data_IF_172337645729
#
_entry.id   IF_172337645729
#
_cell.length_a   1.000
_cell.length_b   1.000
_cell.length_c   1.000
_cell.angle_alpha   90.00
_cell.angle_beta   90.00
_cell.angle_gamma   90.00
#
_symmetry.space_group_name_H-M   'P 1'
#
loop_
_entity.id
_entity.type
_entity.pdbx_description
1 polymer ?
#
# COMPACT_ATOMS: atom_id res chain seq x y z
N UNK A 1 6.93 -6.72 2.28
CA UNK A 1 5.86 -5.41 2.40
C UNK A 1 6.13 -3.90 2.90
N UNK A 2 6.07 -2.75 2.34
CA UNK A 2 6.21 -1.68 3.21
C UNK A 2 4.97 -0.61 3.70
N UNK A 3 4.58 -0.96 4.24
CA UNK A 3 2.98 -0.58 5.31
C UNK A 3 3.26 1.06 5.21
N UNK A 4 2.13 1.82 5.28
CA UNK A 4 2.03 3.08 5.56
C UNK A 4 2.89 3.52 6.66
N UNK A 5 3.19 4.71 7.12
CA UNK A 5 3.49 5.59 8.17
C UNK A 5 3.45 6.80 8.19
N UNK A 6 3.46 7.36 9.27
CA UNK A 6 2.89 8.80 9.54
C UNK A 6 4.23 10.01 9.43
N UNK A 7 5.73 8.72 9.36
CA UNK A 7 7.21 9.89 9.60
C UNK A 7 7.92 8.83 8.18
N UNK A 8 7.28 9.39 7.06
CA UNK A 8 7.54 8.78 6.07
C UNK A 8 9.61 8.90 5.87
N UNK A 9 9.81 10.27 5.68
CA UNK A 9 11.47 10.91 6.09
C UNK A 9 12.39 10.19 6.48
N UNK A 10 12.02 9.67 7.72
CA UNK A 10 12.96 9.47 9.27
C UNK A 10 12.36 7.87 9.55
N UNK A 11 11.68 7.03 8.95
CA UNK A 11 11.53 6.03 8.61
C UNK A 11 12.16 5.49 7.90
N UNK A 12 12.29 6.51 6.23
CA UNK A 12 13.46 5.54 5.75
C UNK A 12 13.89 5.86 5.79
N UNK A 13 15.03 6.66 6.40
CA UNK A 13 16.41 6.75 7.38
C UNK A 13 16.68 5.84 8.15
N UNK A 14 15.67 5.36 8.94
CA UNK A 14 15.59 4.06 9.88
C UNK A 14 15.62 2.56 9.26
N UNK A 15 15.18 2.83 8.18
CA UNK A 15 14.98 1.39 7.13
C UNK A 15 16.52 1.59 6.44
N UNK A 16 16.63 2.10 6.08
CA UNK A 16 18.75 2.74 5.73
C UNK A 16 19.35 1.80 6.98
N UNK A 17 19.01 2.85 7.96
CA UNK A 17 20.25 2.67 9.14
C UNK A 17 20.09 0.73 9.79
N UNK A 18 18.77 0.40 9.43
CA UNK A 18 18.73 -1.16 9.86
C UNK A 18 19.57 -2.31 8.82
N UNK A 19 19.59 -1.77 7.60
CA UNK A 19 19.83 -2.28 6.38
C UNK A 19 18.59 -2.92 5.95
N UNK A 20 17.46 -2.73 6.08
CA UNK A 20 15.96 -3.33 5.66
C UNK A 20 16.10 -2.87 4.13
N UNK A 21 16.23 -1.49 4.23
CA UNK A 21 16.51 -0.95 2.39
C UNK A 21 17.46 -1.56 1.57
N UNK A 22 18.45 -2.02 2.09
CA UNK A 22 19.17 -2.83 1.21
C UNK A 22 18.22 -3.99 1.41
N UNK A 23 18.26 -4.99 2.25
CA UNK A 23 17.61 -6.45 1.55
C UNK A 23 16.44 -6.36 0.90
N UNK A 24 15.43 -4.85 0.84
CA UNK A 24 14.26 -4.84 -0.05
C UNK A 24 14.74 -4.59 -1.81
N UNK A 25 15.59 -3.97 -1.47
CA UNK A 25 16.46 -3.65 -2.94
C UNK A 25 17.05 -4.88 -3.55
N UNK A 26 17.21 -5.29 -2.62
CA UNK A 26 18.20 -6.70 -3.04
C UNK A 26 16.72 -8.12 -3.53
N UNK A 27 15.78 -8.06 -3.27
CA UNK A 27 14.67 -9.09 -2.68
C UNK A 27 14.03 -8.40 -4.33
N UNK A 28 14.08 -7.46 -4.60
CA UNK A 28 13.42 -6.88 -5.70
C UNK A 28 13.70 -7.33 -6.73
N UNK A 29 15.37 -6.57 -6.79
CA UNK A 29 16.51 -7.50 -8.26
C UNK A 29 16.07 -8.94 -8.40
N UNK A 30 15.73 -9.97 -6.81
CA UNK A 30 16.25 -11.28 -7.56
C UNK A 30 14.52 -11.87 -8.20
N UNK A 31 13.64 -10.57 -8.28
CA UNK A 31 12.38 -11.06 -8.57
C UNK A 31 11.31 -11.38 -7.61
N UNK A 32 11.71 -10.91 -5.88
CA UNK A 32 10.64 -11.08 -5.46
C UNK A 32 9.82 -10.17 -5.40
N UNK A 33 8.01 -10.13 -5.39
CA UNK A 33 7.22 -9.18 -5.63
C UNK A 33 7.53 -8.13 -4.49
N UNK A 34 7.05 -6.50 -4.46
CA UNK A 34 7.23 -6.21 -3.49
C UNK A 34 6.55 -4.96 -3.32
N UNK A 35 5.54 -4.38 -2.51
CA UNK A 35 4.14 -3.58 -2.56
C UNK A 35 4.80 -2.48 -1.08
N UNK A 36 4.80 -1.70 -1.68
CA UNK A 36 4.23 -0.61 -0.43
C UNK A 36 2.87 0.68 -0.47
N UNK A 37 2.48 0.77 0.76
CA UNK A 37 0.99 1.54 0.91
C UNK A 37 1.41 2.82 1.74
N UNK A 38 1.04 4.09 1.35
CA UNK A 38 1.11 5.23 1.30
C UNK A 38 2.44 5.65 1.83
N UNK A 39 3.16 5.74 3.07
CA UNK A 39 4.75 6.13 2.65
C UNK A 39 5.42 5.26 2.68
N UNK A 40 4.96 3.75 2.92
CA UNK A 40 5.88 2.75 1.87
C UNK A 40 5.72 2.98 0.23
N UNK A 41 4.75 3.37 -0.39
CA UNK A 41 4.55 3.55 -1.54
C UNK A 41 5.78 4.75 -1.99
N UNK A 42 5.82 5.83 -1.26
CA UNK A 42 6.15 6.71 -1.26
C UNK A 42 7.90 6.66 -0.82
N UNK A 43 8.01 5.90 -0.37
CA UNK A 43 9.50 5.16 -0.18
C UNK A 43 9.98 4.58 -1.18
N UNK A 44 9.23 3.95 -2.17
CA UNK A 44 9.71 3.02 -3.13
C UNK A 44 10.30 3.66 -4.27
N UNK A 45 9.85 5.27 -4.48
CA UNK A 45 10.17 5.83 -5.27
C UNK A 45 11.36 6.25 -5.22
N UNK A 46 11.84 7.48 -6.49
CA UNK A 46 13.08 7.55 -6.68
C UNK A 46 13.09 8.94 -5.61
N UNK A 47 12.64 10.07 -5.23
CA UNK A 47 12.88 10.82 -4.21
C UNK A 47 11.17 11.50 -3.77
N UNK A 48 11.46 11.55 -2.27
CA UNK A 48 10.28 12.23 -1.53
C UNK A 48 11.19 13.67 -0.90
N UNK A 49 10.10 14.63 -1.12
CA UNK A 49 10.50 16.27 -1.49
C UNK A 49 9.41 16.75 -0.25
N UNK A 50 10.01 17.46 0.57
CA UNK A 50 9.22 18.01 1.63
C UNK A 50 9.92 19.93 1.61
N UNK A 51 9.60 20.75 0.67
CA UNK A 51 9.99 21.96 0.45
C UNK A 51 8.97 22.67 1.40
N UNK A 52 8.37 22.23 2.34
CA UNK A 52 7.47 22.90 3.39
C UNK A 52 7.64 22.59 4.87
N UNK A 53 8.64 21.88 4.86
CA UNK A 53 9.07 20.94 6.25
C UNK A 53 7.69 20.52 6.94
N UNK A 54 7.01 19.78 5.98
CA UNK A 54 5.59 19.27 6.67
C UNK A 54 6.12 18.12 7.48
N UNK A 55 6.85 17.42 7.31
CA UNK A 55 7.05 15.93 7.91
C UNK A 55 8.96 15.99 8.60
N UNK A 56 9.74 16.54 7.96
CA UNK A 56 10.83 16.89 8.00
C UNK A 56 11.77 17.98 7.46
N UNK A 57 12.91 18.69 8.24
CA UNK A 57 13.87 19.50 7.95
C UNK A 57 14.76 19.34 6.75
N UNK A 58 14.74 17.76 6.34
CA UNK A 58 15.50 17.45 5.19
C UNK A 58 15.65 17.90 4.24
N UNK A 59 14.59 18.59 3.70
CA UNK A 59 14.08 19.13 2.49
C UNK A 59 13.63 17.77 1.38
N UNK A 60 14.71 17.96 0.75
CA UNK A 60 14.39 16.29 -0.53
C UNK A 60 15.49 15.13 0.07
N UNK A 61 14.89 13.64 -0.09
CA UNK A 61 15.96 12.67 0.13
C UNK A 61 15.10 11.54 -0.78
N UNK A 62 16.38 11.33 -1.52
CA UNK A 62 16.00 9.75 -2.16
C UNK A 62 15.38 8.86 -1.69
N UNK A 63 14.28 8.64 -2.52
CA UNK A 63 13.67 7.31 -2.65
C UNK A 63 14.71 5.90 -2.21
N UNK A 64 14.02 4.70 -2.52
CA UNK A 64 14.57 3.32 -2.82
C UNK A 64 14.80 3.13 -4.42
N UNK A 65 14.20 3.94 -4.98
CA UNK A 65 14.37 4.21 -6.35
C UNK A 65 13.85 2.70 -7.43
N UNK A 66 12.80 2.04 -6.61
CA UNK A 66 12.42 0.70 -7.20
C UNK A 66 11.35 1.32 -8.07
N UNK A 67 10.43 2.48 -7.88
CA UNK A 67 9.29 2.82 -8.86
C UNK A 67 9.95 4.29 -9.29
N UNK A 68 9.70 3.86 -10.81
CA UNK A 68 10.12 5.94 -11.30
C UNK A 68 9.18 7.02 -11.10
N UNK A 69 8.80 7.14 -9.85
CA UNK A 69 8.39 8.26 -9.36
C UNK A 69 8.79 8.85 -8.16
N UNK A 70 8.09 10.18 -7.78
CA UNK A 70 8.57 11.52 -7.52
C UNK A 70 7.41 11.77 -6.44
N UNK A 71 7.86 11.74 -5.23
CA UNK A 71 6.75 12.57 -4.10
C UNK A 71 6.97 13.84 -3.59
N UNK A 72 6.07 14.36 -3.96
CA UNK A 72 6.15 15.54 -2.88
C UNK A 72 5.12 16.20 -1.80
N UNK A 73 5.45 16.29 -0.11
CA UNK A 73 4.39 16.61 0.74
C UNK A 73 4.03 18.37 0.22
N UNK A 74 2.96 18.51 1.01
CA UNK A 74 2.27 19.08 0.59
C UNK A 74 1.42 19.44 2.10
N UNK A 75 1.01 20.89 2.63
CA UNK A 75 0.89 21.18 3.88
C UNK A 75 -0.69 20.27 4.28
N UNK A 76 -1.37 20.37 2.74
CA UNK A 76 -2.63 20.01 3.18
C UNK A 76 -3.09 18.33 2.89
N UNK A 77 -3.84 17.81 3.79
CA UNK A 77 -3.93 16.40 4.81
C UNK A 77 -4.96 15.91 3.45
N UNK A 78 -4.66 14.88 2.90
CA UNK A 78 -5.81 14.59 1.90
C UNK A 78 -6.71 13.74 2.51
N UNK A 79 -7.55 13.31 2.54
CA UNK A 79 -8.62 12.55 3.55
C UNK A 79 -9.98 12.04 2.81
N UNK A 80 -9.88 10.76 2.58
CA UNK A 80 -11.07 10.43 1.21
C UNK A 80 -10.99 9.18 1.53
N UNK A 81 -12.59 8.28 1.43
CA UNK A 81 -13.02 7.39 1.21
C UNK A 81 -13.04 6.84 -0.35
N UNK A 82 -12.59 6.10 -1.14
CA UNK A 82 -12.25 5.70 -2.52
C UNK A 82 -12.52 4.43 -2.88
N UNK A 83 -13.60 4.29 -3.98
CA UNK A 83 -13.44 3.17 -4.86
C UNK A 83 -13.05 3.38 -5.70
N UNK A 84 -12.25 2.23 -7.05
CA UNK A 84 -11.93 2.03 -8.04
C UNK A 84 -11.65 0.79 -8.55
N UNK A 85 -10.96 0.52 -9.35
CA UNK A 85 -10.76 -0.68 -10.36
C UNK A 85 -8.65 -0.86 -10.61
N UNK A 86 -8.79 -2.14 -10.26
CA UNK A 86 -7.23 -2.30 -10.85
C UNK A 86 -7.07 -2.10 -12.51
N UNK A 87 -6.11 -1.23 -13.06
CA UNK A 87 -5.57 -0.99 -14.05
C UNK A 87 -4.84 -2.15 -14.70
N UNK A 88 -4.44 -2.34 -16.20
CA UNK A 88 -3.54 -2.89 -16.56
C UNK A 88 -2.47 -2.18 -16.37
N UNK A 89 -1.60 -2.78 -15.70
CA UNK A 89 -0.15 -2.28 -15.17
C UNK A 89 1.33 -2.78 -16.15
N UNK A 90 1.12 -2.78 -17.06
CA UNK A 90 2.28 -3.31 -18.45
C UNK A 90 2.56 -4.80 -17.53
N UNK A 91 4.18 -4.72 -17.87
CA UNK A 91 4.47 -6.36 -18.51
C UNK A 91 4.25 -7.52 -17.57
N UNK A 92 2.81 -7.63 -17.97
CA UNK A 92 2.42 -9.48 -17.15
C UNK A 92 3.55 -10.43 -16.29
N UNK A 93 2.73 -9.51 -15.15
CA UNK A 93 2.68 -10.75 -13.51
C UNK A 93 1.46 -11.72 -13.64
N UNK A 94 2.04 -12.74 -14.36
CA UNK A 94 1.14 -13.80 -15.12
C UNK A 94 -0.07 -13.76 -16.16
N UNK A 95 0.06 -14.65 -17.17
CA UNK A 95 -0.96 -14.68 -17.38
C UNK A 95 -1.39 -13.12 -18.80
N UNK A 96 -2.38 -13.62 -19.41
CA UNK A 96 -3.27 -12.59 -20.75
C UNK A 96 -3.78 -12.12 -19.24
N UNK A 97 -4.04 -10.82 -18.92
CA UNK A 97 -5.04 -9.90 -17.89
C UNK A 97 -4.78 -10.23 -16.75
N UNK A 98 -3.77 -10.26 -15.92
CA UNK A 98 -3.96 -10.26 -14.92
C UNK A 98 -2.58 -9.14 -14.32
N UNK A 99 -2.55 -8.78 -12.99
CA UNK A 99 -1.64 -7.88 -12.48
C UNK A 99 -1.06 -8.47 -11.06
N UNK A 100 -0.17 -7.40 -10.50
CA UNK A 100 0.39 -8.11 -9.26
C UNK A 100 -0.53 -8.14 -8.22
N UNK A 101 -1.97 -7.35 -8.34
CA UNK A 101 -3.12 -7.74 -7.44
C UNK A 101 -4.38 -8.63 -7.42
N UNK A 102 -3.98 -9.13 -8.64
CA UNK A 102 -5.28 -9.61 -9.64
C UNK A 102 -5.91 -9.70 -10.84
N UNK A 103 -6.74 -9.97 -11.40
CA UNK A 103 -7.42 -9.63 -12.72
C UNK A 103 -7.04 -7.74 -13.33
N UNK A 104 -7.12 -7.97 -14.15
CA UNK A 104 -7.60 -5.88 -14.52
C UNK A 104 -9.50 -5.94 -14.37
N UNK A 105 -9.61 -4.85 -13.84
CA UNK A 105 -10.72 -4.47 -13.61
C UNK A 105 -11.84 -4.75 -12.08
N UNK A 106 -10.60 -5.94 -11.33
CA UNK A 106 -10.98 -6.16 -10.26
C UNK A 106 -10.97 -4.86 -9.37
N UNK A 107 -12.96 -4.95 -8.30
CA UNK A 107 -13.12 -3.78 -7.98
C UNK A 107 -12.31 -3.96 -6.64
N UNK A 108 -12.30 -2.51 -5.86
CA UNK A 108 -11.64 -2.79 -4.55
C UNK A 108 -12.22 -1.05 -4.38
N UNK A 109 -12.30 -0.68 -3.01
CA UNK A 109 -13.04 -0.19 -1.93
C UNK A 109 -11.65 0.02 -0.63
N UNK A 110 -11.37 1.44 -0.51
CA UNK A 110 -10.78 1.92 0.52
C UNK A 110 -10.51 3.17 1.03
N UNK A 111 -9.25 3.64 1.49
CA UNK A 111 -9.28 5.30 1.51
C UNK A 111 -7.73 5.57 1.38
N UNK A 112 -7.40 7.05 1.84
CA UNK A 112 -6.57 7.96 1.33
C UNK A 112 -6.42 8.75 2.87
N UNK A 113 -5.36 8.68 3.25
CA UNK A 113 -4.73 9.65 4.66
C UNK A 113 -2.92 9.61 4.09
N UNK A 114 -2.59 10.81 3.31
CA UNK A 114 -1.67 11.61 3.09
C UNK A 114 -1.34 12.72 2.73
N UNK A 115 -0.17 13.57 2.96
CA UNK A 115 0.02 14.66 2.31
C UNK A 115 0.94 14.49 0.94
N UNK A 116 1.12 13.32 1.02
CA UNK A 116 2.35 13.66 -0.17
C UNK A 116 1.17 13.05 -1.68
N UNK A 117 1.85 14.30 -2.37
CA UNK A 117 0.90 13.97 -3.98
C UNK A 117 2.40 13.39 -5.15
N UNK A 118 2.13 12.27 -5.65
CA UNK A 118 3.14 11.58 -6.39
C UNK A 118 2.79 11.97 -7.50
N UNK A 119 4.27 11.82 -8.48
CA UNK A 119 4.10 11.86 -10.07
C UNK A 119 4.89 10.80 -10.49
N UNK A 120 4.40 10.16 -11.56
CA UNK A 120 4.56 9.22 -12.16
C UNK A 120 5.76 9.56 -13.63
N UNK A 121 6.98 8.76 -13.80
CA UNK A 121 8.09 9.19 -14.46
C UNK A 121 7.53 8.00 -15.68
N UNK A 122 8.29 8.26 -16.83
CA UNK A 122 7.84 7.22 -17.70
C UNK A 122 8.52 6.07 -17.80
N UNK A 123 8.92 5.67 -17.19
CA UNK A 123 9.00 4.30 -16.29
C UNK A 123 8.13 3.66 -15.71
N UNK A 124 7.29 4.30 -15.17
CA UNK A 124 5.84 4.03 -14.55
C UNK A 124 4.77 3.68 -14.77
N UNK A 125 3.39 2.75 -14.79
CA UNK A 125 2.39 2.77 -14.90
C UNK A 125 1.69 3.04 -13.99
N UNK A 126 -0.21 3.62 -13.96
CA UNK A 126 -0.62 3.72 -12.81
C UNK A 126 -1.28 2.35 -12.61
N UNK A 127 -1.12 2.35 -10.76
CA UNK A 127 -1.78 0.59 -10.75
C UNK A 127 -3.29 0.70 -10.68
N UNK A 128 -4.20 1.59 -9.95
CA UNK A 128 -5.45 1.99 -9.54
C UNK A 128 -6.05 2.72 -10.61
N UNK A 129 -7.47 2.99 -10.94
CA UNK A 129 -8.56 3.93 -11.40
C UNK A 129 -9.27 3.94 -10.15
N UNK A 130 -9.39 5.08 -9.86
CA UNK A 130 -9.85 5.50 -8.20
C UNK A 130 -10.92 6.68 -8.47
N UNK A 131 -12.18 6.74 -8.11
CA UNK A 131 -13.10 7.09 -8.41
C UNK A 131 -13.44 8.20 -7.07
N UNK A 132 -13.31 9.12 -6.68
CA UNK A 132 -13.69 10.18 -5.71
C UNK A 132 -14.72 10.41 -5.74
N UNK A 133 -15.69 11.07 -4.10
CA UNK A 133 -16.79 11.26 -3.77
C UNK A 133 -17.72 11.92 -4.60
N UNK A 134 -16.61 13.10 -5.40
CA UNK A 134 -17.15 14.12 -6.14
C UNK A 134 -17.44 13.63 -7.14
N UNK A 135 -17.22 12.14 -7.39
CA UNK A 135 -17.62 11.26 -8.77
C UNK A 135 -16.40 11.29 -9.85
N UNK A 136 -15.15 12.54 -9.32
CA UNK A 136 -14.66 12.72 -10.42
C UNK A 136 -13.22 11.09 -10.65
N UNK A 137 -12.93 10.91 -11.57
CA UNK A 137 -11.85 9.84 -11.53
C UNK A 137 -10.47 10.04 -12.20
N UNK A 138 -9.61 9.53 -11.00
CA UNK A 138 -7.85 9.58 -11.29
C UNK A 138 -7.35 7.99 -11.24
N UNK A 139 -5.74 8.71 -11.44
CA UNK A 139 -5.05 7.24 -11.13
C UNK A 139 -4.50 7.33 -10.18
N UNK A 140 -4.54 6.36 -9.28
CA UNK A 140 -3.61 6.51 -8.13
C UNK A 140 -2.01 4.86 -8.03
N UNK A 141 -1.10 5.37 -7.46
CA UNK A 141 -0.48 4.13 -7.16
C UNK A 141 0.53 4.26 -8.49
N UNK A 142 1.54 2.70 -8.62
CA UNK A 142 2.76 2.78 -9.90
C UNK A 142 2.79 1.38 -9.70
N UNK A 143 3.29 0.80 -10.63
CA UNK A 143 3.38 -0.19 -11.15
C UNK A 143 4.70 -0.51 -11.76
N UNK A 144 6.08 -1.22 -11.80
CA UNK A 144 7.19 -1.63 -12.32
C UNK A 144 7.55 -3.20 -12.42
N UNK A 145 8.07 -3.46 -13.31
CA UNK A 145 8.90 -4.89 -13.57
C UNK A 145 9.63 -4.75 -12.03
N UNK A 146 9.33 -6.44 -11.36
CA UNK A 146 10.47 -6.80 -10.32
C UNK A 146 11.69 -7.26 -11.57
N UNK A 147 13.27 -7.18 -10.61
CA UNK A 147 14.26 -8.06 -11.30
C UNK A 147 14.06 -9.28 -12.15
N UNK A 148 14.46 -9.89 -13.19
CA UNK A 148 14.75 -10.66 -13.55
C UNK A 148 14.37 -12.29 -13.22
N UNK A 149 14.51 -11.89 -12.28
CA UNK A 149 14.22 -13.78 -11.26
C UNK A 149 15.39 -14.53 -11.78
N UNK A 150 14.54 -15.59 -11.09
CA UNK A 150 15.68 -17.22 -11.73
C UNK A 150 15.04 -17.57 -12.76
N UNK A 151 16.28 -18.18 -13.89
CA UNK A 151 15.88 -18.43 -14.81
C UNK A 151 14.26 -19.29 -15.22
N UNK A 152 13.38 -18.74 -15.54
CA UNK A 152 12.17 -19.34 -16.13
C UNK A 152 11.39 -19.26 -14.76
N UNK A 153 11.54 -18.20 -13.92
CA UNK A 153 10.43 -18.05 -12.86
C UNK A 153 8.98 -17.06 -13.74
N UNK A 154 8.04 -17.02 -13.17
CA UNK A 154 7.15 -16.36 -13.66
C UNK A 154 7.45 -14.66 -12.95
N UNK A 155 7.47 -13.67 -14.14
CA UNK A 155 8.14 -12.47 -13.52
C UNK A 155 6.82 -11.74 -12.74
N UNK A 156 7.37 -11.10 -11.84
CA UNK A 156 6.38 -10.32 -10.70
C UNK A 156 7.00 -8.55 -11.00
N UNK A 157 6.60 -7.94 -9.80
CA UNK A 157 6.17 -6.60 -9.94
C UNK A 157 6.61 -5.79 -8.83
N UNK A 158 7.20 -4.74 -8.40
CA UNK A 158 7.50 -3.27 -7.91
C UNK A 158 5.96 -2.90 -7.96
N UNK A 159 5.20 -2.83 -6.81
CA UNK A 159 4.13 -1.97 -7.17
C UNK A 159 3.58 -1.16 -5.37
N UNK A 160 2.84 0.24 -5.35
CA UNK A 160 2.45 0.88 -4.52
C UNK A 160 1.36 1.56 -5.15
N UNK A 161 0.64 2.00 -4.03
CA UNK A 161 -0.88 3.00 -3.64
C UNK A 161 -0.99 3.80 -2.82
N UNK A 162 -1.73 4.55 -2.50
CA UNK A 162 -2.24 5.31 -1.41
C UNK A 162 -3.10 4.97 -0.86
N UNK A 163 -3.62 3.80 -0.93
CA UNK A 163 -5.26 3.36 -1.00
C UNK A 163 -4.92 2.38 0.50
N UNK A 164 -5.07 2.38 1.55
CA UNK A 164 -5.42 1.43 2.28
C UNK A 164 -6.32 0.94 2.16
N UNK A 165 -6.72 -0.66 2.60
CA UNK A 165 -7.65 -1.48 3.06
C UNK A 165 -7.47 -2.26 1.43
N UNK A 166 -6.39 -2.08 0.69
CA UNK A 166 -6.24 -2.85 -0.75
C UNK A 166 -6.22 -4.94 0.34
N UNK A 167 -6.31 -4.82 1.14
CA UNK A 167 -6.25 -6.32 1.26
C UNK A 167 -7.20 -6.53 2.42
N UNK A 168 -8.00 -5.86 2.61
CA UNK A 168 -9.02 -6.23 3.53
C UNK A 168 -10.19 -6.95 2.07
N UNK A 169 -9.79 -6.41 1.02
CA UNK A 169 -11.09 -7.41 0.03
C UNK A 169 -10.12 -8.71 -0.40
N UNK A 170 -10.96 -10.03 -0.17
CA UNK A 170 -10.45 -11.26 -0.53
C UNK A 170 -10.32 -11.54 -1.11
N UNK A 171 -10.79 -10.93 -2.65
CA UNK A 171 -9.95 -11.79 -3.73
C UNK A 171 -8.69 -10.80 -3.92
N UNK A 172 -7.94 -9.17 -3.85
CA UNK A 172 -6.88 -8.77 -4.05
C UNK A 172 -5.79 -9.61 -3.17
N UNK A 173 -6.49 -9.78 -1.79
CA UNK A 173 -5.52 -10.41 -1.08
C UNK A 173 -4.83 -12.33 -1.44
N UNK A 174 -6.06 -12.67 -1.95
CA UNK A 174 -6.67 -14.22 -2.66
C UNK A 174 -5.36 -13.80 -3.52
N UNK A 175 -5.79 -13.07 -4.61
CA UNK A 175 -4.74 -12.68 -5.69
C UNK A 175 -3.07 -12.66 -5.54
N UNK A 176 -2.45 -11.86 -4.84
CA UNK A 176 -1.70 -11.55 -4.07
C UNK A 176 -0.86 -12.65 -3.61
N UNK A 177 -1.72 -13.45 -2.37
CA UNK A 177 -0.86 -14.46 -2.12
C UNK A 177 -0.85 -15.97 -3.01
N UNK A 178 -2.08 -15.87 -4.20
CA UNK A 178 -1.93 -17.13 -5.00
C UNK A 178 -0.54 -16.27 -5.52
N UNK A 179 -0.18 -15.51 -6.15
CA UNK A 179 0.79 -15.37 -6.79
C UNK A 179 2.36 -15.64 -6.14
N UNK A 180 2.74 -15.39 -4.81
CA UNK A 180 2.97 -15.91 -3.78
C UNK A 180 3.40 -17.51 -4.10
N UNK A 181 1.97 -18.32 -3.81
CA UNK A 181 2.00 -19.75 -3.71
C UNK A 181 2.71 -20.37 -4.91
N UNK A 182 1.94 -19.87 -6.08
CA UNK A 182 2.52 -19.69 -7.55
C UNK A 182 3.94 -20.02 -7.58
N UNK A 183 4.63 -19.28 -7.37
CA UNK A 183 6.05 -19.06 -7.26
C UNK A 183 6.96 -19.78 -6.04
N UNK A 184 6.21 -20.25 -4.75
CA UNK A 184 6.58 -21.49 -4.11
C UNK A 184 6.01 -22.71 -4.78
N UNK A 185 5.80 -23.15 -5.89
CA UNK A 185 5.43 -24.40 -6.32
C UNK A 185 4.30 -25.07 -5.31
N UNK A 186 3.34 -23.99 -4.34
CA UNK A 186 2.00 -24.63 -3.52
C UNK A 186 0.77 -24.21 -4.50
N UNK A 187 -0.09 -24.90 -4.47
CA UNK A 187 -1.64 -24.95 -5.30
C UNK A 187 -2.03 -23.66 -4.73
N UNK A 188 -3.02 -22.88 -5.30
CA UNK A 188 -3.90 -21.99 -5.23
C UNK A 188 -4.73 -22.05 -4.17
N UNK A 189 -4.99 -21.29 -3.00
CA UNK A 189 -6.02 -21.22 -2.24
C UNK A 189 -7.29 -20.42 -2.23
N UNK A 190 -8.09 -21.00 -1.72
CA UNK A 190 -9.55 -19.73 -2.00
C UNK A 190 -9.02 -18.90 -1.27
N UNK A 191 -10.11 -17.52 -1.36
CA UNK A 191 -10.26 -16.26 -1.05
C UNK A 191 -10.32 -17.00 0.73
N UNK A 192 -9.56 -16.54 2.13
CA UNK A 192 -10.21 -16.38 3.34
C UNK A 192 -10.92 -15.29 3.45
N UNK A 193 -12.68 -15.17 3.70
CA UNK A 193 -13.36 -14.68 4.14
C UNK A 193 -12.82 -14.14 5.89
N UNK A 194 -11.84 -12.92 6.25
CA UNK A 194 -12.33 -12.82 7.34
C UNK A 194 -13.57 -11.97 8.11
N UNK A 195 -13.60 -12.34 9.39
CA UNK A 195 -14.81 -11.84 10.01
C UNK A 195 -13.62 -10.38 10.91
N UNK A 196 -13.54 -9.43 10.46
CA UNK A 196 -12.85 -8.21 11.64
C UNK A 196 -13.70 -7.82 12.18
N UNK A 197 -15.02 -8.27 12.43
CA UNK A 197 -16.17 -7.43 13.43
C UNK A 197 -16.14 -8.13 14.81
N UNK A 198 -15.80 -9.17 14.38
CA UNK A 198 -16.26 -10.27 15.11
C UNK A 198 -14.55 -10.21 16.10
N UNK A 199 -13.68 -10.22 15.75
CA UNK A 199 -12.44 -10.16 16.23
C UNK A 199 -12.08 -8.73 17.28
N UNK A 200 -12.79 -7.57 16.83
CA UNK A 200 -13.32 -5.96 17.07
C UNK A 200 -14.26 -6.43 18.31
N UNK A 201 -15.11 -6.61 17.81
CA UNK A 201 -16.41 -7.19 18.70
C UNK A 201 -15.43 -7.95 20.05
N UNK A 202 -14.88 -8.48 20.05
CA UNK A 202 -14.38 -9.36 21.21
C UNK A 202 -13.17 -8.78 21.98
N UNK A 203 -12.08 -7.70 20.99
CA UNK A 203 -11.81 -6.65 21.58
C UNK A 203 -12.69 -5.65 23.14
N UNK A 204 -13.93 -5.20 22.17
CA UNK A 204 -14.98 -4.49 22.47
C UNK A 204 -15.21 -4.83 24.43
N UNK A 205 -15.54 -6.40 23.75
CA UNK A 205 -16.45 -7.16 24.68
C UNK A 205 -14.97 -7.47 25.93
N UNK A 206 -13.90 -7.72 25.95
CA UNK A 206 -12.36 -7.23 26.54
C UNK A 206 -12.21 -5.99 27.59
N UNK A 207 -12.63 -5.58 26.75
CA UNK A 207 -12.44 -3.51 27.11
C UNK A 207 -13.68 -3.37 28.22
N UNK A 208 -14.70 -3.75 27.92
CA UNK A 208 -15.87 -3.44 28.72
C UNK A 208 -16.20 -4.37 29.74
N UNK A 209 -15.56 -5.42 29.56
CA UNK A 209 -15.32 -6.68 31.07
C UNK A 209 -14.42 -6.15 32.02
N UNK A 210 -13.29 -5.03 31.38
CA UNK A 210 -12.10 -4.57 32.53
C UNK A 210 -12.18 -4.02 32.73
N UNK A 211 -12.81 -2.72 32.22
CA UNK A 211 -12.46 -1.59 32.21
C UNK A 211 -13.89 -0.69 32.90
N UNK A 212 -13.75 -0.01 33.71
CA UNK A 212 -14.85 1.26 34.26
C UNK A 212 -15.46 1.90 32.91
N UNK A 213 -16.80 1.66 32.89
CA UNK A 213 -17.30 1.76 31.54
C UNK A 213 -17.99 3.24 31.60
N UNK A 214 -19.18 3.24 32.73
CA UNK A 214 -19.36 4.64 33.18
C UNK A 214 -18.49 5.75 33.25
N UNK A 215 -17.24 5.42 34.10
CA UNK A 215 -15.84 6.29 34.08
C UNK A 215 -15.64 6.99 32.91
N UNK A 216 -15.28 6.12 31.69
CA UNK A 216 -14.97 6.36 30.75
C UNK A 216 -16.23 7.51 29.87
N UNK A 217 -17.56 6.85 30.47
CA UNK A 217 -18.16 7.80 29.42
C UNK A 217 -18.26 9.09 30.54
N UNK A 218 -18.41 9.24 30.94
CA UNK A 218 -18.29 10.40 32.24
C UNK A 218 -17.11 11.12 31.53
N UNK A 219 -15.91 11.09 31.69
CA UNK A 219 -14.56 11.34 31.11
C UNK A 219 -14.44 11.98 29.45
N UNK A 220 -15.44 11.27 28.43
CA UNK A 220 -15.64 11.01 27.35
C UNK A 220 -16.62 12.54 26.92
N UNK A 221 -17.20 12.52 27.71
CA UNK A 221 -18.58 13.74 28.22
C UNK A 221 -19.63 12.65 27.10
N UNK A 222 -19.90 11.26 26.86
CA UNK A 222 -20.94 10.77 25.85
C UNK A 222 -22.33 10.50 27.17
N UNK A 223 -23.21 11.00 27.16
CA UNK A 223 -24.53 11.17 28.11
C UNK A 223 -24.99 9.45 27.48
N UNK A 224 -24.54 8.81 28.79
CA UNK A 224 -24.96 7.41 28.82
C UNK A 224 -26.24 7.32 28.47
N UNK A 225 -26.54 6.37 27.58
CA UNK A 225 -28.55 6.03 27.43
C UNK A 225 -29.01 5.46 27.75
#
# INVERSE_FOLDING_TARGET
MLPGTKSTIADLAWLRGSGLATAVAERAAAGIPVIGVCGGYQMLGRCIHDPDGVESDAGSVDGLGLLDVETTFAPDKHTVRVEGELLDAGPRSSGAGSGPLGPVGTPLRGYEIHMGRTRLGPGAAPLLRLRGADGATREDGAVALAGPGAKGAVPTAVCGSYVHGLFDHPELRAAFLNGLRTRAGLAHAAPAVAAPDADIDRLADHVEAHLDMELLDHIVALETR
#
